data_IF_630662178640
#
_entry.id   IF_630662178640
#
_cell.length_a   1.000
_cell.length_b   1.000
_cell.length_c   1.000
_cell.angle_alpha   90.00
_cell.angle_beta   90.00
_cell.angle_gamma   90.00
#
_symmetry.space_group_name_H-M   'P 1'
#
loop_
_entity.id
_entity.type
_entity.pdbx_description
1 polymer ?
#
# COMPACT_ATOMS: atom_id res chain seq x y z
N UNK A 1 3.95 0.75 13.84
CA UNK A 1 2.94 0.16 12.66
C UNK A 1 3.85 1.12 11.17
N UNK A 2 3.68 0.15 10.23
CA UNK A 2 4.46 0.79 8.66
C UNK A 2 3.39 0.70 7.57
N UNK A 3 3.04 1.97 7.43
CA UNK A 3 1.94 1.98 6.56
C UNK A 3 2.62 2.35 5.35
N UNK A 4 2.19 1.86 4.34
CA UNK A 4 2.43 1.39 2.96
C UNK A 4 1.50 2.51 1.58
N UNK A 5 2.02 3.48 0.82
CA UNK A 5 1.60 3.77 -0.39
C UNK A 5 1.27 3.65 -1.60
N UNK A 6 0.60 2.52 -1.94
CA UNK A 6 0.58 2.24 -3.39
C UNK A 6 0.37 3.11 -4.63
N UNK A 7 1.30 3.85 -5.22
CA UNK A 7 0.92 5.01 -6.15
C UNK A 7 1.38 4.62 -7.65
N UNK A 8 0.35 5.29 -8.44
CA UNK A 8 0.98 5.49 -9.91
C UNK A 8 1.22 6.97 -10.20
N UNK A 9 2.25 7.74 -10.58
CA UNK A 9 2.62 8.86 -11.00
C UNK A 9 2.03 9.03 -12.43
N UNK A 10 1.30 9.96 -12.71
CA UNK A 10 0.92 10.35 -14.14
C UNK A 10 1.39 10.49 -15.46
N UNK A 11 1.14 9.80 -16.45
CA UNK A 11 2.14 9.49 -17.18
C UNK A 11 2.85 8.15 -16.71
N UNK A 12 3.41 7.61 -15.85
CA UNK A 12 4.27 6.53 -15.40
C UNK A 12 3.26 5.16 -15.59
N UNK A 13 3.49 4.26 -16.48
CA UNK A 13 2.41 2.75 -16.50
C UNK A 13 3.26 2.23 -15.17
N UNK A 14 4.21 2.42 -14.68
CA UNK A 14 4.65 1.69 -13.15
C UNK A 14 4.01 1.82 -11.89
N UNK A 15 3.95 1.19 -10.75
CA UNK A 15 3.42 0.92 -9.45
C UNK A 15 4.58 1.45 -8.75
N UNK A 16 4.65 2.83 -8.09
CA UNK A 16 5.23 2.72 -6.70
C UNK A 16 4.95 2.13 -5.48
N UNK A 17 5.95 1.72 -4.48
CA UNK A 17 5.56 0.93 -3.49
C UNK A 17 6.33 2.36 -2.24
N UNK A 18 5.58 2.92 -2.09
CA UNK A 18 6.13 3.81 -0.34
C UNK A 18 5.87 3.67 0.49
N UNK A 19 6.88 4.26 1.15
CA UNK A 19 6.66 4.17 2.94
C UNK A 19 5.44 5.67 3.09
N UNK A 20 5.06 5.27 4.50
CA UNK A 20 4.64 6.76 4.83
C UNK A 20 5.63 7.48 5.67
N UNK A 21 5.43 8.56 5.47
CA UNK A 21 6.99 9.24 6.03
C UNK A 21 7.74 9.04 4.98
N UNK A 22 8.37 8.29 4.19
CA UNK A 22 9.23 7.80 3.46
C UNK A 22 9.68 9.27 1.79
N UNK A 23 10.57 9.52 1.57
CA UNK A 23 10.71 10.15 0.99
C UNK A 23 11.14 9.89 -0.94
N UNK A 24 11.38 8.01 -0.57
CA UNK A 24 11.57 6.94 -1.81
C UNK A 24 10.41 6.56 -1.82
N UNK A 25 10.26 6.00 -2.94
CA UNK A 25 10.01 4.56 -3.32
C UNK A 25 10.62 3.33 -3.02
N UNK A 26 9.94 2.51 -2.15
CA UNK A 26 10.51 1.22 -1.70
C UNK A 26 10.65 0.20 -2.63
N UNK A 27 9.67 0.25 -3.51
CA UNK A 27 9.89 -0.40 -5.12
C UNK A 27 8.97 -0.01 -6.05
N UNK A 28 9.85 -0.27 -6.98
CA UNK A 28 8.38 0.24 -8.61
C UNK A 28 8.95 -1.45 -9.01
N UNK A 29 7.50 -1.37 -9.78
CA UNK A 29 7.16 -2.57 -10.63
C UNK A 29 5.64 -2.34 -11.80
N UNK A 30 5.84 -3.08 -12.62
CA UNK A 30 4.83 -3.13 -14.07
C UNK A 30 3.56 -2.98 -13.53
N UNK A 31 3.02 -3.58 -12.28
CA UNK A 31 1.64 -3.57 -12.39
C UNK A 31 1.21 -3.63 -10.75
N UNK A 32 -0.54 -2.92 -10.41
CA UNK A 32 -0.66 -3.04 -9.19
C UNK A 32 -0.93 -3.55 -8.26
N UNK A 33 -1.09 -5.23 -8.57
CA UNK A 33 -1.03 -6.34 -8.16
C UNK A 33 0.42 -6.57 -7.85
N UNK A 34 1.03 -6.15 -7.98
CA UNK A 34 2.30 -6.55 -7.63
C UNK A 34 3.00 -5.65 -6.55
N UNK A 35 2.84 -4.40 -7.04
CA UNK A 35 3.10 -3.45 -6.01
C UNK A 35 2.21 -3.41 -4.82
N UNK A 36 0.95 -3.84 -4.30
CA UNK A 36 0.51 -4.29 -3.56
C UNK A 36 0.86 -5.54 -2.62
N UNK A 37 1.34 -6.64 -3.16
CA UNK A 37 1.77 -7.51 -2.84
C UNK A 37 3.23 -7.47 -1.87
N UNK A 38 3.91 -6.57 -2.95
CA UNK A 38 5.76 -5.81 -2.16
C UNK A 38 5.05 -5.00 -0.64
N UNK A 39 4.02 -4.50 -1.03
CA UNK A 39 3.60 -2.99 0.05
C UNK A 39 3.08 -4.13 1.65
N UNK A 40 1.72 -5.08 1.00
CA UNK A 40 1.86 -6.29 1.80
C UNK A 40 2.63 -6.74 2.62
N UNK A 41 3.85 -7.28 2.14
CA UNK A 41 5.29 -7.83 2.36
C UNK A 41 5.72 -6.86 3.35
N UNK A 42 6.06 -5.85 2.81
CA UNK A 42 7.10 -4.84 3.53
C UNK A 42 5.93 -4.39 5.09
N UNK A 43 5.04 -3.99 4.62
CA UNK A 43 3.92 -3.81 6.04
C UNK A 43 4.02 -5.23 7.14
N UNK A 44 4.16 -6.06 6.73
CA UNK A 44 3.98 -7.65 7.41
C UNK A 44 5.49 -7.25 7.94
N UNK A 45 6.46 -7.59 7.56
CA UNK A 45 7.64 -7.28 8.11
C UNK A 45 8.14 -6.30 8.74
N UNK A 46 7.30 -4.98 9.03
CA UNK A 46 7.72 -4.09 9.35
C UNK A 46 6.92 -4.21 11.13
N UNK A 47 6.25 -5.26 11.26
CA UNK A 47 5.20 -5.01 12.15
C UNK A 47 3.91 -4.94 11.87
N UNK A 48 3.34 -5.03 10.74
CA UNK A 48 1.99 -4.81 10.26
C UNK A 48 1.43 -2.94 10.47
N UNK A 49 0.60 -2.63 9.82
CA UNK A 49 0.41 -1.58 9.03
C UNK A 49 -0.82 -1.16 7.85
N UNK A 50 -1.09 -0.36 7.73
CA UNK A 50 -2.04 0.24 6.17
C UNK A 50 -1.32 0.11 5.35
N UNK A 51 -1.77 -0.70 4.08
CA UNK A 51 -1.71 -0.52 2.29
C UNK A 51 -2.67 0.29 2.24
N UNK A 52 -2.44 1.53 1.41
CA UNK A 52 -3.17 2.27 0.88
C UNK A 52 -2.76 2.01 -0.68
N UNK A 53 -3.95 2.04 -1.13
CA UNK A 53 -3.54 1.52 -3.25
C UNK A 53 -4.48 3.01 -3.68
N UNK A 54 -3.70 3.42 -4.27
CA UNK A 54 -4.24 4.64 -5.12
C UNK A 54 -5.09 4.37 -6.42
N UNK A 55 -5.85 5.32 -7.25
CA UNK A 55 -6.63 5.21 -8.79
C UNK A 55 -4.93 5.20 -9.50
N UNK A 56 -4.77 4.53 -10.85
CA UNK A 56 -3.97 4.62 -11.87
C UNK A 56 -3.89 6.15 -12.05
N UNK A 57 -3.17 7.04 -12.71
CA UNK A 57 -2.73 8.47 -13.26
C UNK A 57 -2.75 9.68 -12.05
N UNK A 58 -2.20 8.73 -10.89
CA UNK A 58 -1.90 9.74 -9.36
C UNK A 58 -3.42 10.17 -9.12
N UNK A 59 -4.53 8.89 -8.54
CA UNK A 59 -6.04 9.55 -8.48
C UNK A 59 -6.00 9.04 -6.84
N UNK A 60 -6.96 9.77 -6.64
CA UNK A 60 -7.53 9.59 -5.06
C UNK A 60 -7.52 8.02 -4.90
N UNK A 61 -7.27 7.78 -3.32
CA UNK A 61 -7.33 6.51 -2.59
C UNK A 61 -8.30 5.85 -3.40
N UNK A 62 -8.41 4.82 -3.84
CA UNK A 62 -9.40 3.56 -4.16
C UNK A 62 -9.73 3.02 -3.08
N UNK A 63 -8.74 1.90 -2.11
CA UNK A 63 -8.58 1.08 -1.49
C UNK A 63 -7.84 1.15 -0.30
N UNK A 64 -8.04 0.74 0.74
CA UNK A 64 -6.89 0.31 2.06
C UNK A 64 -7.24 -0.98 2.90
N UNK A 65 -6.23 -1.63 2.18
CA UNK A 65 -6.11 -3.07 3.28
C UNK A 65 -4.77 -2.63 4.54
N UNK A 66 -5.57 -3.45 5.72
CA UNK A 66 -4.52 -3.18 7.21
C UNK A 66 -4.16 -4.84 7.10
N UNK A 67 -2.71 -5.10 7.65
CA UNK A 67 -1.83 -6.06 6.89
C UNK A 67 -1.44 -5.98 8.84
N UNK A 68 -1.74 -7.78 8.90
CA UNK A 68 -1.16 -8.09 10.39
C UNK A 68 0.01 -7.95 10.43
N UNK A 69 0.68 -8.30 11.61
CA UNK A 69 0.22 -8.36 13.03
C UNK A 69 0.16 -6.81 13.58
N UNK A 70 -0.27 -5.80 13.22
CA UNK A 70 -0.51 -4.66 13.26
C UNK A 70 -1.86 -4.62 14.06
N UNK A 71 -0.97 -4.54 15.58
CA UNK A 71 -2.92 -4.67 16.54
C UNK A 71 -3.48 -3.28 16.97
N UNK A 72 -4.44 -3.37 15.43
CA UNK A 72 -5.67 -2.12 15.70
C UNK A 72 -6.70 -2.79 16.54
N UNK A 73 -6.87 -2.27 17.99
CA UNK A 73 -8.60 -2.62 18.50
C UNK A 73 -9.15 -2.51 18.30
N UNK A 74 -9.50 -2.21 16.79
CA UNK A 74 -10.91 -1.92 15.97
C UNK A 74 -11.22 -2.96 14.95
N UNK A 75 -11.75 -3.94 15.57
CA UNK A 75 -12.02 -5.28 14.81
C UNK A 75 -13.16 -4.95 13.79
N UNK A 76 -12.50 -4.06 12.70
CA UNK A 76 -13.28 -4.17 11.87
C UNK A 76 -13.06 -4.88 10.73
N UNK A 77 -13.66 -6.04 10.38
CA UNK A 77 -13.29 -6.20 8.78
C UNK A 77 -13.73 -5.85 8.12
N UNK A 78 -13.16 -5.21 7.02
CA UNK A 78 -13.45 -5.08 5.98
C UNK A 78 -13.74 -6.05 5.00
N UNK A 79 -15.13 -6.32 5.08
CA UNK A 79 -15.77 -7.60 4.00
C UNK A 79 -16.29 -6.88 2.59
N UNK A 80 -15.18 -5.85 2.08
CA UNK A 80 -15.30 -5.87 0.37
C UNK A 80 -14.16 -6.74 -0.35
N UNK A 81 -15.39 -7.80 -1.43
CA UNK A 81 -15.03 -8.61 -2.23
C UNK A 81 -14.57 -8.00 -4.09
#
# INVERSE_FOLDING_TARGET
>A
MANYHVTQKKGQDSWNVQKEGGKIASAIVGTQKEAEKLAKQFSSNNGGGEVRIHRPNGGPIRDSDTVKPGNDPRSVKDTKH
#
